data_IF_556645146543
#
_entry.id   IF_556645146543
#
_cell.length_a   1.000
_cell.length_b   1.000
_cell.length_c   1.000
_cell.angle_alpha   90.00
_cell.angle_beta   90.00
_cell.angle_gamma   90.00
#
_symmetry.space_group_name_H-M   'P 1'
#
loop_
_entity.id
_entity.type
_entity.pdbx_description
1 polymer ?
#
# COMPACT_ATOMS: atom_id res chain seq x y z
N UNK A 1 -5.40 -18.68 -14.81
CA UNK A 1 -4.04 -17.96 -14.39
C UNK A 1 -4.74 -17.43 -13.42
N UNK A 2 -4.01 -17.41 -11.88
CA UNK A 2 -3.89 -17.22 -11.05
C UNK A 2 -3.92 -15.42 -11.07
N UNK A 3 -4.44 -14.56 -10.90
CA UNK A 3 -4.20 -13.12 -10.79
C UNK A 3 -3.23 -13.36 -9.12
N UNK A 4 -2.35 -12.22 -9.58
CA UNK A 4 -2.03 -11.61 -7.99
C UNK A 4 -1.38 -10.26 -8.27
N UNK A 5 -1.90 -9.50 -7.10
CA UNK A 5 -1.86 -8.26 -6.88
C UNK A 5 -1.06 -7.80 -5.98
N UNK A 6 -0.03 -7.21 -6.27
CA UNK A 6 1.15 -6.23 -5.39
C UNK A 6 0.62 -4.69 -4.50
N UNK A 7 0.39 -4.56 -3.87
CA UNK A 7 -0.26 -3.62 -2.92
C UNK A 7 0.66 -2.92 -2.12
N UNK A 8 0.60 -1.48 -2.78
CA UNK A 8 2.01 -0.82 -2.17
C UNK A 8 1.58 -0.36 -0.51
N UNK A 9 2.47 0.11 -0.17
CA UNK A 9 2.15 1.02 1.24
C UNK A 9 1.31 2.21 1.19
N UNK A 10 1.37 3.04 0.32
CA UNK A 10 1.22 4.20 -0.38
C UNK A 10 -0.58 3.92 -0.34
N UNK A 11 -0.80 3.43 -1.36
CA UNK A 11 -2.18 3.26 -1.62
C UNK A 11 -3.09 2.30 -0.54
N UNK A 12 -2.35 1.39 0.40
CA UNK A 12 -2.72 0.85 1.21
C UNK A 12 -3.01 1.44 2.30
N UNK A 13 -2.21 2.75 2.89
CA UNK A 13 -2.44 3.68 3.80
C UNK A 13 -3.53 5.27 3.17
N UNK A 14 -3.57 4.83 1.93
CA UNK A 14 -4.45 5.90 1.33
C UNK A 14 -6.05 5.23 1.78
N UNK A 15 -5.94 4.06 1.12
CA UNK A 15 -7.74 3.09 1.45
C UNK A 15 -7.97 3.04 3.00
N UNK A 16 -7.22 3.17 3.88
CA UNK A 16 -7.12 3.05 5.14
C UNK A 16 -7.61 4.55 5.69
N UNK A 17 -6.94 5.64 5.50
CA UNK A 17 -7.74 6.94 6.01
C UNK A 17 -9.19 7.13 5.12
N UNK A 18 -9.00 6.93 3.89
CA UNK A 18 -10.28 7.00 3.25
C UNK A 18 -11.78 6.19 3.83
N UNK A 19 -11.69 5.22 4.30
CA UNK A 19 -12.36 4.33 5.43
C UNK A 19 -12.40 5.29 6.81
N UNK A 20 -11.34 5.20 7.26
CA UNK A 20 -11.27 6.01 8.58
C UNK A 20 -12.19 7.68 8.67
N UNK A 21 -11.78 8.10 7.41
CA UNK A 21 -12.30 10.16 7.06
C UNK A 21 -13.84 9.10 7.05
N UNK A 22 -14.64 8.18 5.92
CA UNK A 22 -15.79 7.84 5.84
C UNK A 22 -16.69 7.89 6.81
N UNK A 23 -15.99 7.19 7.65
CA UNK A 23 -16.69 6.47 8.83
C UNK A 23 -16.81 8.08 10.11
N UNK A 24 -15.30 8.75 10.30
CA UNK A 24 -15.52 9.77 11.28
C UNK A 24 -16.79 10.42 10.65
N UNK A 25 -16.49 11.24 9.08
CA UNK A 25 -17.33 12.56 8.98
C UNK A 25 -18.48 12.06 8.18
N UNK A 26 -18.93 11.29 7.81
CA UNK A 26 -20.00 10.97 6.27
C UNK A 26 -21.00 9.78 6.85
N UNK A 27 -20.37 9.22 8.12
CA UNK A 27 -21.34 8.26 8.75
C UNK A 27 -21.56 7.11 7.95
N UNK A 28 -20.67 7.26 6.60
CA UNK A 28 -21.31 6.05 5.65
C UNK A 28 -20.02 4.99 5.95
N UNK A 29 -20.26 3.41 5.53
CA UNK A 29 -19.60 2.83 5.37
C UNK A 29 -19.16 2.23 3.88
N UNK A 30 -19.74 3.21 2.61
CA UNK A 30 -19.70 3.02 1.44
C UNK A 30 -18.34 4.15 1.11
N UNK A 31 -17.30 3.03 0.86
CA UNK A 31 -16.33 3.25 0.45
C UNK A 31 -15.67 3.33 -0.87
N UNK A 32 -15.07 3.58 -2.32
CA UNK A 32 -15.11 2.99 -3.04
C UNK A 32 -13.93 4.03 -3.98
N UNK A 33 -12.96 3.33 -4.69
CA UNK A 33 -12.04 3.71 -5.08
C UNK A 33 -11.38 2.99 -6.72
N UNK A 34 -10.22 3.92 -6.87
CA UNK A 34 -9.65 3.53 -8.28
C UNK A 34 -8.38 3.07 -7.69
N UNK A 35 -7.72 1.79 -8.04
CA UNK A 35 -6.03 1.47 -8.04
C UNK A 35 -5.34 1.84 -9.37
N UNK A 36 -4.06 2.38 -9.26
CA UNK A 36 -3.70 2.86 -10.06
C UNK A 36 -2.35 2.39 -10.06
N UNK A 37 -1.58 1.78 -11.38
CA UNK A 37 -0.26 1.10 -11.40
C UNK A 37 0.34 0.70 -12.52
N UNK A 38 0.79 -0.26 -13.15
CA UNK A 38 1.49 -1.46 -13.78
C UNK A 38 0.81 -2.57 -13.66
N UNK A 39 0.67 -2.90 -14.71
CA UNK A 39 0.54 -4.51 -15.34
C UNK A 39 1.60 -5.10 -16.04
N UNK A 40 2.38 -6.15 -15.32
CA UNK A 40 3.78 -6.44 -15.01
C UNK A 40 3.79 -7.40 -16.32
N UNK A 41 3.36 -8.53 -16.12
CA UNK A 41 2.85 -9.65 -16.79
C UNK A 41 1.63 -10.21 -17.14
N UNK A 42 0.42 -9.17 -17.45
CA UNK A 42 -1.39 -9.69 -17.60
C UNK A 42 -1.68 -10.80 -16.86
N UNK A 43 -0.58 -11.17 -15.52
CA UNK A 43 -1.32 -11.55 -14.18
C UNK A 43 -1.13 -10.84 -13.38
N UNK A 44 0.19 -10.27 -13.21
CA UNK A 44 0.71 -9.52 -11.80
C UNK A 44 0.35 -8.35 -12.24
N UNK A 45 -0.26 -7.49 -11.29
CA UNK A 45 -0.61 -6.02 -11.37
C UNK A 45 0.10 -5.55 -10.20
N UNK A 46 0.60 -4.47 -10.53
CA UNK A 46 1.23 -4.05 -9.26
C UNK A 46 0.38 -2.20 -8.85
N UNK A 47 0.38 -2.03 -7.77
CA UNK A 47 -0.90 -0.92 -7.46
C UNK A 47 0.03 0.00 -6.32
N UNK A 48 0.86 1.05 -7.03
CA UNK A 48 1.79 2.12 -6.20
C UNK A 48 0.55 2.83 -6.14
N UNK A 49 -0.75 3.58 -6.68
CA UNK A 49 -1.43 5.14 -5.95
C UNK A 49 -2.99 4.58 -6.13
N UNK A 50 -3.61 5.19 -5.08
CA UNK A 50 -4.98 5.28 -5.34
C UNK A 50 -5.80 5.92 -5.16
N UNK A 51 -7.17 6.41 -5.88
CA UNK A 51 -7.99 7.57 -6.24
C UNK A 51 -9.43 7.53 -5.48
N UNK A 52 -9.46 8.05 -4.52
CA UNK A 52 -10.98 7.65 -3.97
C UNK A 52 -12.01 7.67 -4.95
N UNK A 53 -13.00 7.32 -5.20
CA UNK A 53 -14.17 7.58 -6.29
C UNK A 53 -15.26 8.47 -4.82
N UNK A 54 -15.16 9.71 -5.66
CA UNK A 54 -16.72 10.91 -5.16
C UNK A 54 -18.21 9.28 -5.15
N UNK A 55 -18.99 9.18 -4.01
CA UNK A 55 -20.05 8.48 -4.23
C UNK A 55 -21.06 9.72 -3.97
N UNK A 56 -22.26 9.76 -4.43
CA UNK A 56 -23.55 9.99 -4.22
C UNK A 56 -24.04 9.82 -3.24
N UNK A 57 -25.45 10.20 -2.78
CA UNK A 57 -26.14 10.16 -1.44
C UNK A 57 -26.31 8.52 -1.69
N UNK A 58 -26.44 7.88 -2.90
CA UNK A 58 -27.47 6.56 -3.31
C UNK A 58 -26.63 5.83 -3.61
N UNK A 59 -25.01 6.06 -2.80
CA UNK A 59 -23.74 5.36 -2.91
C UNK A 59 -23.45 5.04 -4.64
N UNK A 60 -23.54 5.64 -5.53
CA UNK A 60 -23.74 5.59 -6.51
C UNK A 60 -22.22 6.58 -6.99
N UNK A 61 -21.34 5.91 -7.79
CA UNK A 61 -20.12 6.47 -8.02
C UNK A 61 -20.81 7.90 -9.11
N UNK A 62 -20.11 9.18 -8.63
CA UNK A 62 -19.68 10.03 -9.56
C UNK A 62 -18.92 10.11 -10.70
N UNK A 63 -19.43 9.54 -11.78
CA UNK A 63 -18.43 9.33 -13.13
C UNK A 63 -17.75 10.31 -13.73
N UNK A 64 -18.28 11.66 -13.67
CA UNK A 64 -18.30 13.03 -14.28
C UNK A 64 -16.92 13.21 -13.04
N UNK A 65 -17.36 13.68 -11.62
CA UNK A 65 -16.52 13.60 -10.70
C UNK A 65 -14.74 12.94 -11.42
N UNK A 66 -15.13 11.80 -11.42
CA UNK A 66 -14.17 10.47 -11.07
C UNK A 66 -13.42 10.34 -12.89
N UNK A 67 -13.70 11.24 -13.64
CA UNK A 67 -12.86 11.57 -14.66
C UNK A 67 -12.36 12.60 -14.62
N UNK A 68 -12.70 13.79 -13.94
CA UNK A 68 -11.78 14.41 -14.01
C UNK A 68 -10.68 14.23 -12.95
N UNK A 69 -11.20 13.54 -11.94
CA UNK A 69 -10.11 13.56 -11.07
C UNK A 69 -8.57 12.25 -11.67
N UNK A 70 -8.98 11.82 -12.55
CA UNK A 70 -8.22 10.68 -13.28
C UNK A 70 -7.32 11.15 -14.57
N UNK A 71 -8.45 12.24 -14.91
CA UNK A 71 -7.62 13.04 -16.45
C UNK A 71 -6.88 13.85 -15.51
N UNK A 72 -6.65 14.51 -14.39
CA UNK A 72 -5.65 15.47 -13.23
C UNK A 72 -4.26 14.72 -12.86
N UNK A 73 -5.22 13.22 -12.29
CA UNK A 73 -3.82 12.64 -12.02
C UNK A 73 -3.03 11.84 -13.68
N UNK A 74 -3.54 11.74 -15.07
CA UNK A 74 -2.85 11.12 -16.09
C UNK A 74 -1.94 12.24 -16.24
N UNK A 75 -2.50 13.49 -16.34
CA UNK A 75 -1.18 15.29 -16.58
C UNK A 75 -0.31 14.68 -14.97
N UNK A 76 -0.09 14.29 -14.09
CA UNK A 76 0.98 13.67 -13.25
C UNK A 76 1.60 12.98 -13.78
N UNK A 77 1.03 11.61 -13.72
CA UNK A 77 1.72 10.48 -14.13
C UNK A 77 1.04 9.69 -15.26
N UNK A 78 1.51 10.12 -16.41
CA UNK A 78 1.07 9.96 -17.68
C UNK A 78 1.60 8.28 -17.91
N UNK A 79 2.50 7.65 -17.42
CA UNK A 79 2.74 6.20 -17.62
C UNK A 79 2.26 5.22 -16.59
N UNK A 80 0.95 5.79 -15.91
CA UNK A 80 0.42 5.07 -14.39
C UNK A 80 -0.61 4.33 -16.10
N UNK A 81 -1.83 3.75 -15.21
CA UNK A 81 -2.87 2.88 -15.09
C UNK A 81 -3.64 2.49 -14.27
N UNK A 82 -4.92 2.40 -14.56
CA UNK A 82 -6.20 1.82 -13.92
C UNK A 82 -5.98 0.66 -14.01
N UNK A 83 -5.27 -0.36 -13.22
CA UNK A 83 -5.24 -1.74 -12.73
C UNK A 83 -6.38 -2.17 -11.96
N UNK A 84 -7.27 -1.24 -10.85
CA UNK A 84 -8.43 -2.15 -10.53
C UNK A 84 -9.00 -1.08 -9.62
N UNK A 85 -9.80 -1.71 -8.81
CA UNK A 85 -10.59 -0.63 -8.03
C UNK A 85 -10.85 -1.43 -6.68
N UNK A 86 -10.94 -0.53 -5.30
CA UNK A 86 -11.59 -0.87 -4.02
C UNK A 86 -12.83 -0.81 -3.86
N UNK A 87 -13.07 -1.12 -2.67
CA UNK A 87 -13.88 -1.08 -1.91
C UNK A 87 -14.45 -1.67 -0.35
N UNK A 88 -15.09 -1.73 0.65
CA UNK A 88 -14.78 -2.14 2.04
C UNK A 88 -15.50 -3.78 1.82
N UNK A 89 -14.79 -4.74 2.89
CA UNK A 89 -15.77 -5.77 2.87
C UNK A 89 -14.67 -6.94 2.43
N UNK A 90 -15.13 -8.42 2.74
CA UNK A 90 -14.32 -9.27 2.65
C UNK A 90 -14.30 -10.47 1.52
N UNK A 91 -16.11 -10.43 1.11
CA UNK A 91 -16.41 -11.29 0.15
C UNK A 91 -17.29 -10.03 -1.30
N UNK A 92 -17.22 -10.76 -2.42
CA UNK A 92 -17.85 -9.73 -3.53
C UNK A 92 -19.14 -9.93 -3.15
N UNK A 93 -19.68 -9.01 -3.10
CA UNK A 93 -21.47 -8.92 -2.92
C UNK A 93 -21.94 -8.39 -4.21
N UNK A 94 -23.41 -8.93 -4.70
CA UNK A 94 -23.90 -8.13 -5.66
C UNK A 94 -23.86 -6.92 -6.23
N UNK A 95 -23.84 -6.19 -5.56
CA UNK A 95 -23.13 -4.89 -6.36
C UNK A 95 -22.17 -3.77 -6.42
N UNK A 96 -20.95 -5.00 -6.08
CA UNK A 96 -19.80 -4.66 -7.01
C UNK A 96 -19.46 -5.30 -8.29
N UNK A 97 -20.59 -6.03 -8.79
CA UNK A 97 -20.53 -6.52 -9.89
C UNK A 97 -21.07 -4.82 -10.91
N UNK A 98 -21.87 -4.32 -10.56
CA UNK A 98 -22.26 -3.17 -10.99
C UNK A 98 -21.75 -1.83 -10.96
N UNK A 99 -21.03 -1.92 -9.54
CA UNK A 99 -19.93 -0.85 -9.03
C UNK A 99 -18.76 -1.50 -10.71
N UNK A 100 -18.22 -2.15 -10.57
CA UNK A 100 -17.24 -2.78 -11.79
C UNK A 100 -17.38 -2.39 -12.84
N UNK A 101 -18.69 -2.57 -13.20
CA UNK A 101 -19.19 -2.33 -15.06
C UNK A 101 -19.11 -0.71 -15.50
N UNK A 102 -19.16 -0.01 -13.53
CA UNK A 102 -19.55 1.46 -14.06
C UNK A 102 -18.29 2.08 -14.30
N UNK A 103 -17.07 1.54 -13.15
CA UNK A 103 -15.54 2.21 -13.26
C UNK A 103 -15.27 1.47 -14.58
N UNK A 104 -15.19 0.11 -15.19
CA UNK A 104 -14.69 -0.13 -17.11
C UNK A 104 -15.65 1.06 -17.48
N UNK A 105 -16.51 1.16 -17.93
CA UNK A 105 -17.57 1.93 -18.51
C UNK A 105 -16.88 3.72 -18.38
N UNK A 106 -16.69 3.84 -17.38
CA UNK A 106 -16.34 5.55 -16.86
C UNK A 106 -14.77 5.66 -17.45
N UNK A 107 -13.84 4.97 -17.36
CA UNK A 107 -12.41 4.89 -17.55
C UNK A 107 -11.82 4.03 -18.25
N UNK A 108 -12.53 3.65 -19.24
CA UNK A 108 -12.30 2.22 -20.28
C UNK A 108 -10.75 1.99 -20.51
N UNK A 109 -10.59 1.36 -19.18
CA UNK A 109 -9.33 0.70 -19.30
C UNK A 109 -9.15 -0.68 -20.23
N UNK A 110 -8.15 -0.56 -21.37
CA UNK A 110 -7.98 -1.71 -22.04
C UNK A 110 -7.32 -3.73 -20.91
N UNK A 111 -7.22 -3.17 -19.74
CA UNK A 111 -6.83 -4.25 -19.06
C UNK A 111 -8.07 -5.14 -18.25
N UNK A 112 -8.24 -5.85 -18.01
CA UNK A 112 -9.03 -6.30 -17.01
C UNK A 112 -8.61 -5.71 -15.47
N UNK A 113 -9.75 -5.06 -15.06
CA UNK A 113 -9.76 -4.68 -13.79
C UNK A 113 -10.14 -5.81 -12.42
N UNK A 114 -9.05 -5.65 -11.10
CA UNK A 114 -9.23 -6.10 -10.49
C UNK A 114 -9.70 -5.50 -9.18
N UNK A 115 -10.49 -6.42 -8.66
CA UNK A 115 -11.23 -5.96 -7.33
C UNK A 115 -10.19 -6.06 -5.85
N UNK A 116 -10.32 -5.17 -5.64
CA UNK A 116 -10.08 -5.31 -3.79
C UNK A 116 -10.08 -4.70 -2.68
N UNK A 117 -11.06 -5.70 -1.91
CA UNK A 117 -11.58 -5.46 -0.48
C UNK A 117 -10.41 -5.39 0.82
N UNK A 118 -10.79 -4.26 1.42
CA UNK A 118 -10.28 -3.48 2.41
C UNK A 118 -11.46 -5.05 3.79
N UNK A 119 -11.28 -6.09 4.54
CA UNK A 119 -11.90 -6.22 5.89
C UNK A 119 -11.32 -5.63 7.13
N UNK A 120 -11.76 -6.29 7.54
CA UNK A 120 -11.02 -5.85 8.74
C UNK A 120 -9.81 -5.70 9.78
N UNK A 121 -9.01 -6.59 9.31
CA UNK A 121 -7.75 -7.26 9.32
C UNK A 121 -6.89 -7.41 8.22
N UNK A 122 -7.56 -7.88 7.11
CA UNK A 122 -7.00 -8.64 6.14
C UNK A 122 -7.32 -7.97 4.47
N UNK A 123 -6.44 -7.55 3.30
CA UNK A 123 -7.17 -7.16 2.06
C UNK A 123 -7.50 -8.60 1.29
N UNK A 124 -8.45 -8.60 0.75
CA UNK A 124 -8.69 -9.50 -0.47
C UNK A 124 -8.41 -9.20 -2.04
N UNK A 125 -8.15 -9.89 -2.90
CA UNK A 125 -8.08 -9.36 -3.87
C UNK A 125 -9.47 -10.35 -4.88
N UNK A 126 -9.76 -9.98 -6.07
CA UNK A 126 -10.32 -10.68 -7.06
C UNK A 126 -10.33 -10.22 -8.31
N UNK A 127 -10.72 -11.11 -9.03
CA UNK A 127 -10.41 -11.05 -10.40
C UNK A 127 -12.56 -11.16 -11.35
N UNK A 128 -12.70 -10.86 -11.97
CA UNK A 128 -13.89 -10.88 -12.62
C UNK A 128 -13.79 -11.40 -13.98
N UNK A 129 -13.97 -12.30 -14.23
CA UNK A 129 -14.03 -12.65 -15.43
C UNK A 129 -15.39 -12.85 -15.69
N UNK A 130 -16.02 -14.22 -15.87
CA UNK A 130 -17.52 -14.64 -15.55
C UNK A 130 -18.31 -14.48 -14.54
N UNK A 131 -17.36 -15.12 -13.39
CA UNK A 131 -17.50 -14.85 -12.04
C UNK A 131 -16.52 -14.25 -10.91
N UNK A 132 -16.68 -13.69 -9.75
CA UNK A 132 -15.84 -13.16 -9.15
C UNK A 132 -14.56 -14.46 -8.88
N UNK A 133 -13.81 -14.64 -9.06
CA UNK A 133 -12.27 -15.34 -8.45
C UNK A 133 -11.72 -14.87 -7.72
N UNK A 134 -11.07 -15.48 -6.92
CA UNK A 134 -9.84 -15.18 -5.39
C UNK A 134 -8.68 -14.53 -6.46
N UNK A 135 -7.66 -13.55 -5.80
CA UNK A 135 -6.63 -13.43 -6.24
C UNK A 135 -5.72 -13.34 -5.00
N UNK A 136 -4.67 -13.58 -5.36
CA UNK A 136 -3.41 -13.39 -4.43
C UNK A 136 -3.31 -11.92 -4.05
N UNK A 137 -3.01 -11.76 -2.53
CA UNK A 137 -2.46 -9.98 -2.75
C UNK A 137 -1.70 -9.97 -1.65
N UNK A 138 -0.25 -9.33 -2.42
CA UNK A 138 0.83 -9.58 -1.30
C UNK A 138 0.95 -7.66 -1.06
N UNK A 139 1.56 -7.64 0.18
CA UNK A 139 2.15 -6.25 0.37
C UNK A 139 3.70 -5.84 0.24
N UNK A 140 4.07 -6.06 -1.14
CA UNK A 140 5.40 -5.65 -0.80
C UNK A 140 5.92 -4.27 -0.06
N UNK A 141 7.01 -4.26 0.46
CA UNK A 141 7.02 -3.15 1.31
C UNK A 141 9.09 -3.22 1.02
N UNK A 142 9.86 -2.18 0.44
CA UNK A 142 11.21 -2.09 0.51
C UNK A 142 11.21 -1.45 1.92
N UNK A 143 12.25 -1.52 1.93
CA UNK A 143 13.60 -1.44 3.07
C UNK A 143 12.97 0.02 3.45
N UNK A 144 13.50 1.03 2.69
CA UNK A 144 12.51 2.75 2.50
C UNK A 144 11.15 2.64 3.00
N UNK A 145 10.40 2.14 2.56
CA UNK A 145 8.61 2.18 3.09
C UNK A 145 8.38 1.71 4.11
N UNK A 146 9.36 0.39 4.62
CA UNK A 146 9.35 -0.36 5.56
C UNK A 146 9.86 1.22 6.78
N UNK A 147 10.75 1.62 6.93
CA UNK A 147 11.38 2.57 7.68
C UNK A 147 10.34 4.17 8.17
N UNK A 148 9.35 4.09 6.44
CA UNK A 148 8.66 5.62 6.81
C UNK A 148 7.46 5.03 7.26
N UNK A 149 6.66 3.62 7.02
CA UNK A 149 5.67 3.25 7.78
C UNK A 149 6.17 3.67 9.53
N UNK A 150 6.75 2.56 9.57
CA UNK A 150 7.38 2.70 11.57
C UNK A 150 7.51 3.97 11.80
N UNK A 151 7.70 4.33 11.02
CA UNK A 151 7.86 6.23 11.88
C UNK A 151 6.99 6.95 12.08
N UNK A 152 5.92 6.77 10.96
CA UNK A 152 4.42 7.32 11.04
C UNK A 152 3.84 6.45 11.98
N UNK A 153 3.58 5.27 12.06
CA UNK A 153 3.05 4.43 12.90
C UNK A 153 3.40 4.81 14.54
N UNK A 154 4.49 5.06 14.78
CA UNK A 154 5.24 5.58 16.14
C UNK A 154 5.02 7.22 16.24
N UNK A 155 4.73 7.72 15.53
CA UNK A 155 4.58 9.16 15.82
C UNK A 155 2.89 9.45 15.68
N UNK A 156 2.05 8.32 15.32
CA UNK A 156 0.57 8.59 15.58
C UNK A 156 0.04 7.97 16.88
N UNK A 157 0.74 7.31 17.45
CA UNK A 157 0.56 6.47 18.82
C UNK A 157 1.16 8.12 19.71
N UNK A 158 1.86 8.56 19.32
CA UNK A 158 2.17 9.67 20.61
C UNK A 158 1.16 11.12 20.41
N UNK A 159 0.17 11.09 19.54
CA UNK A 159 -0.60 11.78 18.78
C UNK A 159 -2.00 11.66 19.83
N UNK A 160 -2.17 10.42 19.63
CA UNK A 160 -3.32 10.08 19.98
C UNK A 160 -3.52 10.21 21.85
N UNK A 161 -2.52 9.99 22.56
CA UNK A 161 -2.03 10.40 23.81
C UNK A 161 -1.42 11.89 24.14
N UNK A 162 -1.57 12.71 23.95
CA UNK A 162 -1.08 13.92 23.54
C UNK A 162 -2.45 15.11 23.93
N UNK A 163 -2.18 15.91 24.84
CA UNK A 163 -3.37 16.87 24.91
C UNK A 163 -2.83 18.13 23.95
N UNK A 164 -4.14 18.72 23.42
CA UNK A 164 -3.98 19.34 22.55
C UNK A 164 -2.94 20.80 22.53
N UNK A 165 -2.27 20.70 24.19
CA UNK A 165 -1.61 21.65 24.41
C UNK A 165 -0.16 21.36 24.50
N UNK A 166 0.44 20.04 24.23
CA UNK A 166 1.96 19.83 24.60
C UNK A 166 2.68 20.70 24.00
N UNK A 167 3.83 21.28 24.86
CA UNK A 167 4.90 22.05 25.05
C UNK A 167 5.72 20.99 23.83
N UNK A 168 6.44 22.11 22.64
CA UNK A 168 7.24 22.10 21.80
C UNK A 168 8.18 21.02 21.95
N UNK A 169 8.76 21.01 23.23
CA UNK A 169 9.31 19.51 23.68
C UNK A 169 9.44 18.44 23.59
N UNK A 170 7.67 18.14 22.92
CA UNK A 170 7.24 16.81 23.06
C UNK A 170 7.61 16.38 21.71
N UNK A 171 7.71 17.07 20.70
CA UNK A 171 8.04 17.26 19.14
C UNK A 171 9.80 16.37 19.12
N UNK A 172 10.65 17.23 19.95
CA UNK A 172 11.65 16.84 20.15
C UNK A 172 11.57 15.74 20.42
N UNK A 173 11.38 14.88 21.69
CA UNK A 173 11.59 14.15 22.48
C UNK A 173 11.06 12.86 21.43
N UNK A 174 10.22 13.37 20.58
CA UNK A 174 9.24 12.19 19.95
C UNK A 174 10.60 12.04 18.55
N UNK A 175 10.77 13.11 17.92
CA UNK A 175 12.35 12.78 16.99
C UNK A 175 13.18 12.31 17.36
N UNK A 176 14.23 12.61 18.45
CA UNK A 176 15.09 12.07 19.20
C UNK A 176 14.64 10.25 19.49
N UNK A 177 13.46 10.07 19.69
CA UNK A 177 13.09 8.60 19.86
C UNK A 177 12.42 8.05 18.66
N UNK A 178 12.39 8.45 17.63
CA UNK A 178 12.43 8.28 16.34
C UNK A 178 13.76 7.52 15.60
N UNK A 179 15.03 8.86 16.00
CA UNK A 179 16.52 8.38 15.30
C UNK A 179 16.85 7.24 16.09
N UNK A 180 16.57 7.56 17.39
CA UNK A 180 17.35 6.35 18.40
C UNK A 180 16.78 4.82 18.48
N UNK A 181 15.61 4.78 17.63
CA UNK A 181 15.08 3.80 17.57
C UNK A 181 15.48 3.41 15.81
N UNK A 182 15.42 4.34 14.89
CA UNK A 182 16.30 3.66 13.21
C UNK A 182 17.25 3.45 13.17
N UNK A 183 18.26 4.54 14.37
CA UNK A 183 19.98 3.35 14.81
C UNK A 183 19.66 1.97 15.04
N UNK A 184 18.66 1.89 16.34
CA UNK A 184 18.46 0.41 16.46
C UNK A 184 18.26 -0.76 15.48
N UNK A 185 17.25 0.29 15.07
CA UNK A 185 16.71 -1.58 13.85
C UNK A 185 18.22 -1.53 12.84
N UNK A 186 18.97 -0.23 12.82
CA UNK A 186 20.27 0.16 11.83
C UNK A 186 21.04 -1.34 12.60
N UNK A 187 21.75 -1.17 13.81
CA UNK A 187 22.24 -1.84 14.74
C UNK A 187 21.80 -3.21 14.37
N UNK A 188 20.54 -3.69 14.85
CA UNK A 188 20.64 -5.20 14.63
C UNK A 188 20.16 -5.80 13.34
N UNK A 189 20.13 -5.18 12.29
CA UNK A 189 20.40 -5.37 10.98
C UNK A 189 22.07 -5.97 10.81
N UNK A 190 22.77 -4.86 10.90
CA UNK A 190 24.40 -5.20 11.18
C UNK A 190 24.57 -6.35 11.72
N UNK A 191 24.38 -6.37 13.11
CA UNK A 191 24.21 -7.76 13.88
C UNK A 191 24.14 -9.28 12.61
N UNK A 192 22.89 -8.87 12.29
CA UNK A 192 22.85 -10.35 11.89
C UNK A 192 23.75 -10.46 10.39
N UNK A 193 23.83 -9.20 9.85
CA UNK A 193 24.81 -9.14 8.62
C UNK A 193 26.26 -9.83 9.31
N UNK A 194 26.74 -9.40 10.24
CA UNK A 194 27.93 -10.01 11.00
C UNK A 194 27.85 -10.93 11.30
N UNK A 195 26.64 -11.50 12.37
CA UNK A 195 26.23 -13.24 12.33
C UNK A 195 26.23 -14.21 11.13
N UNK A 196 25.84 -13.91 9.67
CA UNK A 196 26.22 -14.09 8.93
C UNK A 196 27.71 -14.58 8.52
N UNK A 197 27.86 -13.57 8.33
CA UNK A 197 29.77 -13.20 7.58
C UNK A 197 29.89 -14.45 8.72
N UNK A 198 30.19 -14.14 9.54
CA UNK A 198 30.57 -15.06 10.80
C UNK A 198 30.25 -16.19 10.76
N UNK A 199 29.30 -16.58 10.64
CA UNK A 199 28.68 -17.69 10.18
C UNK A 199 29.09 -18.61 8.94
N UNK A 200 29.25 -18.06 7.73
CA UNK A 200 29.93 -18.67 6.58
C UNK A 200 31.28 -18.67 7.08
N UNK A 201 31.91 -18.06 7.95
CA UNK A 201 33.58 -18.37 7.76
C UNK A 201 33.85 -19.40 8.93
N UNK A 202 33.01 -20.04 10.02
CA UNK A 202 32.84 -21.02 10.52
C UNK A 202 32.41 -22.27 9.99
N UNK A 203 32.16 -21.85 8.29
CA UNK A 203 30.98 -22.96 7.97
C UNK A 203 30.12 -24.00 8.95
N UNK A 204 29.37 -23.08 9.38
CA UNK A 204 27.56 -23.20 9.95
C UNK A 204 26.60 -22.56 8.79
N UNK A 205 26.89 -21.67 8.02
CA UNK A 205 25.92 -21.16 7.13
C UNK A 205 26.49 -21.49 5.88
N UNK A 206 25.41 -21.45 4.80
CA UNK A 206 25.70 -21.74 3.48
C UNK A 206 26.20 -20.52 2.70
N UNK A 207 27.75 -20.38 1.77
CA UNK A 207 28.11 -19.66 1.41
C UNK A 207 27.56 -19.04 0.19
N UNK A 208 26.95 -17.86 0.19
CA UNK A 208 26.03 -17.33 -0.88
C UNK A 208 26.67 -16.00 -1.51
N UNK A 209 27.31 -16.06 -2.94
CA UNK A 209 28.64 -15.00 -3.54
C UNK A 209 27.47 -13.80 -3.67
N UNK A 210 26.18 -14.03 -3.60
CA UNK A 210 25.33 -12.53 -3.74
C UNK A 210 25.46 -11.72 -2.65
N UNK A 211 24.49 -12.56 -1.67
CA UNK A 211 24.70 -11.87 -0.42
C UNK A 211 26.44 -11.37 -0.18
N UNK A 212 26.99 -11.85 0.23
CA UNK A 212 28.54 -11.64 0.48
C UNK A 212 28.99 -10.26 -0.81
N UNK A 213 28.75 -10.16 -1.54
CA UNK A 213 28.68 -8.97 -2.86
C UNK A 213 27.94 -8.02 -2.20
N UNK A 214 26.82 -8.15 -1.68
CA UNK A 214 25.97 -7.00 -1.73
C UNK A 214 26.41 -6.38 -0.25
N UNK A 215 26.87 -7.09 0.91
CA UNK A 215 27.55 -6.55 1.57
C UNK A 215 28.57 -5.65 2.08
N UNK A 216 29.73 -6.58 0.87
CA UNK A 216 31.01 -5.75 0.51
C UNK A 216 30.73 -4.12 -0.18
N UNK A 217 29.58 -4.60 -1.05
CA UNK A 217 28.97 -3.29 -1.82
C UNK A 217 28.28 -1.94 -0.70
N UNK A 218 27.96 -2.20 0.20
CA UNK A 218 27.30 -1.87 1.44
C UNK A 218 28.97 -0.76 2.30
N UNK A 219 29.63 -1.80 2.59
CA UNK A 219 30.62 -1.46 3.21
C UNK A 219 31.42 -0.76 2.13
N UNK A 220 31.90 -0.85 0.69
CA UNK A 220 32.41 0.37 0.57
C UNK A 220 32.17 1.78 -0.25
N UNK A 221 30.47 1.63 -0.32
CA UNK A 221 29.97 2.84 -0.46
C UNK A 221 29.57 3.74 0.54
N UNK A 222 30.67 3.31 1.40
CA UNK A 222 30.21 5.01 2.54
C UNK A 222 32.04 5.47 3.02
N UNK A 223 32.73 5.39 1.68
CA UNK A 223 34.05 6.54 1.83
C UNK A 223 33.75 7.52 0.50
#
# INVERSE_FOLDING_TARGET
>A
MAVHVELHALPALSIAEHRTRALKYASTSNVAGVLVGHVMDGTRYEVVDSLAAPLRDDAQVDTEALRQAWALHQQVWPGRQVVGWYALGTEPAAHHAHMHATFLRCLSPDIPLTLVLLGEAAWHAFSLNDTWSPATVSLPSSAAERIVLNDAHQRARFTDDAPSDAPRTHHILASMQSERRALQMLCDRLTVACDYVDGVRQGTQPHDPAILRDLATAVVNRR
#
